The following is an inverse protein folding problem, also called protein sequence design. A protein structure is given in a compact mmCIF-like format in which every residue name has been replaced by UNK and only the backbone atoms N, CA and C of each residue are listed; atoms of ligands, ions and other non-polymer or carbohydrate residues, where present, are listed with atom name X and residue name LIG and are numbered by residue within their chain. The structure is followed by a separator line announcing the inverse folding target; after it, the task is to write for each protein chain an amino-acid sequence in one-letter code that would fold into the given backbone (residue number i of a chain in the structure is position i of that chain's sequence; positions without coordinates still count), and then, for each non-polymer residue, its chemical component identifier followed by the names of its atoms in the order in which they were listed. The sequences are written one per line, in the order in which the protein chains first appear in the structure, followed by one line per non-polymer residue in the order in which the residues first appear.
data_IF_264098176079
#
_entry.id   IF_264098176079
#
_cell.length_a   1.000
_cell.length_b   1.000
_cell.length_c   1.000
_cell.angle_alpha   90.00
_cell.angle_beta   90.00
_cell.angle_gamma   90.00
#
_symmetry.space_group_name_H-M   'P 1'
#
loop_
_entity.id
_entity.type
_entity.pdbx_description
1 polymer ?
#
# COMPACT_ATOMS: atom_id res chain seq x y z
N UNK A 1 1.57 56.14 -9.97
CA UNK A 1 1.48 55.47 -11.19
C UNK A 1 2.82 54.46 -10.83
N UNK A 2 2.75 53.43 -9.57
CA UNK A 2 3.92 52.84 -9.83
C UNK A 2 3.60 51.49 -10.40
N UNK A 3 3.83 50.55 -11.28
CA UNK A 3 3.68 49.11 -11.52
C UNK A 3 4.60 48.15 -10.51
N UNK A 4 3.93 47.82 -9.58
CA UNK A 4 4.54 46.95 -8.93
C UNK A 4 4.77 45.58 -9.38
N UNK A 5 5.77 45.26 -9.43
CA UNK A 5 6.56 43.82 -10.69
C UNK A 5 6.05 42.70 -10.04
N UNK A 6 4.95 42.06 -10.69
CA UNK A 6 4.92 40.77 -10.15
C UNK A 6 5.96 39.70 -10.27
N UNK A 7 6.59 39.77 -9.36
CA UNK A 7 7.34 38.41 -8.61
C UNK A 7 7.20 37.16 -9.61
N UNK A 8 7.16 37.02 -10.81
CA UNK A 8 7.06 35.65 -11.50
C UNK A 8 8.27 34.52 -10.82
N UNK A 9 7.35 34.00 -9.93
CA UNK A 9 7.57 32.51 -9.79
C UNK A 9 7.96 31.51 -10.87
N UNK A 10 9.31 31.44 -11.13
CA UNK A 10 9.29 30.48 -12.15
C UNK A 10 9.28 29.19 -11.87
N UNK A 11 8.34 28.96 -12.20
CA UNK A 11 8.03 27.39 -11.66
C UNK A 11 8.60 26.34 -12.68
N UNK A 12 9.34 25.55 -11.87
CA UNK A 12 10.39 24.77 -12.25
C UNK A 12 10.03 24.32 -13.50
N UNK A 13 9.83 24.33 -14.87
CA UNK A 13 9.61 23.25 -15.74
C UNK A 13 10.84 22.92 -16.05
N UNK A 14 11.42 22.07 -15.85
CA UNK A 14 12.58 21.70 -16.24
C UNK A 14 12.97 20.35 -15.81
N UNK A 15 14.42 19.54 -15.73
CA UNK A 15 14.40 17.92 -15.64
C UNK A 15 14.21 17.69 -14.18
N UNK A 16 14.44 18.53 -13.09
CA UNK A 16 13.88 18.22 -11.84
C UNK A 16 12.70 18.22 -11.57
N UNK A 17 11.55 19.07 -12.52
CA UNK A 17 10.27 17.95 -12.30
C UNK A 17 10.17 16.61 -12.39
N UNK A 18 10.84 16.49 -13.76
CA UNK A 18 10.56 15.04 -14.19
C UNK A 18 11.11 13.77 -13.13
N UNK A 19 12.32 14.34 -12.64
CA UNK A 19 12.93 13.80 -11.86
C UNK A 19 12.08 13.36 -10.24
N UNK A 20 11.36 14.29 -9.96
CA UNK A 20 10.21 14.31 -9.12
C UNK A 20 9.49 13.29 -8.90
N UNK A 21 8.58 13.20 -10.65
CA UNK A 21 7.56 12.16 -10.91
C UNK A 21 8.50 11.05 -10.75
N UNK A 22 9.33 10.63 -11.64
CA UNK A 22 9.73 9.68 -11.90
C UNK A 22 10.12 9.06 -10.58
N UNK A 23 11.02 9.36 -9.59
CA UNK A 23 11.76 8.84 -8.10
C UNK A 23 10.22 8.72 -7.63
N UNK A 24 8.97 9.63 -7.29
CA UNK A 24 7.72 8.94 -6.45
C UNK A 24 6.99 8.06 -7.26
N UNK A 25 6.88 7.81 -8.58
CA UNK A 25 6.51 7.06 -9.50
C UNK A 25 6.82 5.42 -9.07
N UNK A 26 8.33 5.74 -8.67
CA UNK A 26 8.87 4.23 -8.53
C UNK A 26 8.27 3.72 -7.32
N UNK A 27 8.74 4.73 -6.48
CA UNK A 27 7.84 4.47 -5.03
C UNK A 27 6.73 3.58 -5.18
N UNK A 28 5.79 3.96 -6.08
CA UNK A 28 4.73 2.99 -5.97
C UNK A 28 4.95 1.08 -6.99
N UNK A 29 5.91 1.36 -7.65
CA UNK A 29 6.90 -0.06 -7.62
C UNK A 29 7.06 -0.16 -6.38
N UNK A 30 7.58 0.07 -5.78
CA UNK A 30 7.87 -0.22 -4.41
C UNK A 30 7.15 -0.87 -3.32
N UNK A 31 6.00 -0.19 -3.49
CA UNK A 31 4.42 -0.37 -2.47
C UNK A 31 4.04 -1.68 -3.31
N UNK A 32 3.78 -2.15 -4.69
CA UNK A 32 3.52 -2.98 -5.33
C UNK A 32 4.25 -4.09 -5.44
N UNK A 33 5.70 -3.81 -5.27
CA UNK A 33 5.95 -5.18 -4.97
C UNK A 33 6.28 -5.66 -3.56
N UNK A 34 6.14 -4.91 -2.54
CA UNK A 34 6.19 -5.31 -1.51
C UNK A 34 5.45 -6.18 -0.66
N UNK A 35 3.87 -6.27 -1.56
CA UNK A 35 2.76 -6.48 -1.15
C UNK A 35 2.77 -8.22 -2.36
N UNK A 36 3.34 -7.68 -3.57
CA UNK A 36 3.51 -8.64 -4.81
C UNK A 36 4.26 -10.31 -4.35
N UNK A 37 5.86 -9.94 -3.99
CA UNK A 37 6.53 -10.81 -3.58
C UNK A 37 6.45 -11.90 -2.93
N UNK A 38 5.50 -11.75 -1.79
CA UNK A 38 4.73 -12.95 -0.66
C UNK A 38 3.81 -13.61 -1.38
N UNK A 39 2.88 -13.09 -1.79
CA UNK A 39 1.59 -13.87 -2.47
C UNK A 39 2.06 -15.27 -3.09
N UNK A 40 3.17 -15.30 -4.22
CA UNK A 40 3.01 -16.72 -4.71
C UNK A 40 3.75 -17.44 -3.80
N UNK A 41 4.14 -17.30 -2.81
CA UNK A 41 5.26 -18.13 -1.79
C UNK A 41 4.25 -18.70 -0.44
N UNK A 42 2.84 -17.88 -0.31
CA UNK A 42 2.01 -18.19 0.75
C UNK A 42 1.51 -19.46 0.52
N UNK A 43 1.09 -20.42 -0.41
CA UNK A 43 0.86 -22.03 -0.07
C UNK A 43 2.21 -22.72 0.37
N UNK A 44 3.21 -22.43 0.16
CA UNK A 44 4.55 -23.04 0.57
C UNK A 44 5.16 -22.53 2.04
N UNK A 45 4.73 -21.15 2.68
CA UNK A 45 4.84 -20.87 3.89
C UNK A 45 4.42 -21.71 5.19
N UNK A 46 3.05 -22.63 5.19
CA UNK A 46 3.12 -23.72 6.07
C UNK A 46 4.11 -25.04 6.21
N UNK A 47 4.19 -25.21 5.28
CA UNK A 47 5.57 -25.98 5.44
C UNK A 47 7.06 -25.97 5.59
N UNK A 48 7.08 -24.27 5.41
CA UNK A 48 8.84 -24.05 5.27
C UNK A 48 8.92 -23.29 6.70
N UNK A 49 7.59 -22.98 7.30
CA UNK A 49 7.52 -22.28 8.64
C UNK A 49 7.14 -23.28 9.71
N UNK A 50 6.60 -25.08 9.72
CA UNK A 50 6.22 -25.56 10.46
C UNK A 50 4.93 -24.91 11.18
N UNK A 51 4.14 -24.32 10.16
CA UNK A 51 2.54 -24.01 10.88
C UNK A 51 1.35 -23.83 10.21
N UNK A 52 0.59 -23.60 10.23
CA UNK A 52 -0.72 -23.47 9.24
C UNK A 52 -0.99 -22.53 8.41
N UNK A 53 -1.68 -23.13 7.10
CA UNK A 53 -2.28 -22.02 6.44
C UNK A 53 -3.00 -20.61 6.52
N UNK A 54 -4.08 -21.02 8.10
CA UNK A 54 -3.86 -20.08 8.29
C UNK A 54 -3.38 -19.04 9.50
N UNK A 55 -2.32 -19.58 9.91
CA UNK A 55 -1.21 -18.65 10.29
C UNK A 55 -0.12 -18.00 9.18
N UNK A 56 -0.58 -18.68 8.14
CA UNK A 56 0.88 -18.04 7.25
C UNK A 56 -0.24 -17.01 6.73
N UNK A 57 -0.98 -16.74 6.51
CA UNK A 57 -2.16 -15.86 5.86
C UNK A 57 -2.29 -14.57 7.02
N UNK A 58 -1.64 -14.82 7.68
CA UNK A 58 -1.09 -12.98 8.99
C UNK A 58 -0.17 -12.55 8.29
N UNK A 59 0.86 -12.98 7.31
CA UNK A 59 1.41 -12.30 6.78
C UNK A 59 0.92 -11.41 5.51
N UNK A 60 0.41 -11.52 4.75
CA UNK A 60 -1.01 -10.57 4.11
C UNK A 60 -1.62 -9.53 5.12
N UNK A 61 -2.75 -10.46 6.09
CA UNK A 61 -3.64 -9.46 6.83
C UNK A 61 -2.83 -8.73 7.40
N UNK A 62 -1.93 -8.48 8.39
CA UNK A 62 -1.07 -7.46 8.91
C UNK A 62 -0.60 -6.38 8.18
N UNK A 63 0.27 -6.67 6.99
CA UNK A 63 0.60 -5.77 6.01
C UNK A 63 -0.52 -4.40 5.42
N UNK A 64 -1.79 -5.69 4.75
CA UNK A 64 -3.38 -4.71 4.80
C UNK A 64 -3.52 -3.97 5.98
N UNK A 65 -3.64 -4.58 7.19
CA UNK A 65 -3.41 -4.13 8.26
C UNK A 65 -3.13 -2.96 8.96
N UNK A 66 -1.70 -2.52 8.65
CA UNK A 66 -1.08 -1.56 8.71
C UNK A 66 -0.99 -0.31 7.91
N UNK A 67 -0.94 -0.83 6.64
CA UNK A 67 -1.60 -0.16 5.66
C UNK A 67 -2.44 0.52 5.71
N UNK A 68 -3.63 0.19 5.98
CA UNK A 68 -4.97 0.74 5.98
C UNK A 68 -5.64 1.36 7.30
N UNK A 69 -4.94 1.36 8.70
CA UNK A 69 -4.63 2.26 9.87
C UNK A 69 -3.44 3.46 9.75
N UNK A 70 -2.17 2.85 9.27
CA UNK A 70 -1.16 3.71 8.80
C UNK A 70 -1.33 4.61 7.67
N UNK A 71 -2.28 4.65 6.78
CA UNK A 71 -2.72 5.71 5.58
C UNK A 71 -2.77 6.75 6.50
N UNK A 72 -4.06 7.03 7.14
CA UNK A 72 -4.70 8.14 7.69
C UNK A 72 -3.78 9.15 8.56
N UNK A 73 -3.08 8.25 9.55
CA UNK A 73 -2.13 8.76 10.49
C UNK A 73 -1.08 9.20 9.66
N UNK A 74 -0.49 8.52 9.02
CA UNK A 74 0.73 8.98 8.05
C UNK A 74 0.82 10.39 7.24
N UNK A 75 -0.32 10.09 6.46
CA UNK A 75 -1.32 11.42 5.61
C UNK A 75 -1.63 12.44 6.54
N UNK A 76 -2.16 12.38 8.05
CA UNK A 76 -1.48 13.76 8.89
C UNK A 76 -0.51 13.88 9.39
N UNK A 77 0.05 13.36 9.67
CA UNK A 77 1.44 13.63 9.83
C UNK A 77 2.78 14.32 8.92
N UNK A 78 2.31 13.66 8.23
CA UNK A 78 3.17 14.37 6.85
C UNK A 78 2.44 15.75 6.55
N UNK A 79 1.54 16.06 6.52
CA UNK A 79 0.78 17.33 6.27
C UNK A 79 1.15 18.40 7.50
N UNK A 80 1.05 17.57 9.09
CA UNK A 80 1.72 18.41 9.96
C UNK A 80 3.54 18.90 10.16
N UNK A 81 4.23 17.80 10.20
CA UNK A 81 5.32 17.83 9.90
C UNK A 81 6.34 17.58 8.31
N UNK A 82 6.10 17.56 7.29
CA UNK A 82 6.32 17.72 6.11
C UNK A 82 6.42 16.06 5.79
N UNK A 83 6.08 16.43 4.60
CA UNK A 83 5.83 15.21 3.57
C UNK A 83 7.12 14.04 3.07
N UNK A 84 8.18 15.24 2.93
CA UNK A 84 9.44 14.52 2.39
C UNK A 84 9.37 13.52 3.59
N UNK A 85 9.62 13.90 4.99
CA UNK A 85 10.31 13.46 6.38
C UNK A 85 9.17 12.44 6.18
N UNK A 86 7.82 12.33 6.06
CA UNK A 86 6.94 11.39 6.11
C UNK A 86 7.45 9.97 5.48
N UNK A 87 7.45 10.05 3.78
CA UNK A 87 8.22 9.36 3.25
C UNK A 87 9.16 8.61 3.83
N UNK A 88 10.24 9.83 4.25
CA UNK A 88 11.91 8.73 4.60
C UNK A 88 11.53 8.11 5.60
N UNK A 89 10.54 8.09 6.73
CA UNK A 89 9.97 7.07 7.83
C UNK A 89 9.54 6.08 7.32
N UNK A 90 8.62 6.36 6.42
CA UNK A 90 8.01 5.06 5.76
C UNK A 90 9.15 4.00 5.10
N UNK A 91 9.74 4.67 4.55
CA UNK A 91 10.72 3.71 3.83
C UNK A 91 11.52 3.15 4.77
N UNK A 92 12.53 4.17 5.95
CA UNK A 92 13.10 3.21 6.65
C UNK A 92 12.06 1.95 7.68
N UNK A 93 10.80 2.46 7.78
CA UNK A 93 10.33 1.29 8.48
C UNK A 93 9.92 -0.27 7.12
N UNK A 94 10.07 0.08 6.08
CA UNK A 94 9.48 -0.77 4.93
C UNK A 94 11.27 -1.88 4.59
N UNK A 95 12.23 -1.04 5.30
CA UNK A 95 13.74 -1.43 5.26
C UNK A 95 13.81 -2.05 6.36
N UNK A 96 13.62 -1.66 7.81
CA UNK A 96 13.87 -2.19 9.10
C UNK A 96 12.93 -3.81 9.21
N UNK A 97 11.84 -3.28 8.26
CA UNK A 97 10.62 -4.47 8.61
C UNK A 97 11.32 -5.71 7.36
N UNK A 98 11.83 -5.45 6.52
CA UNK A 98 12.80 -6.26 5.31
C UNK A 98 13.74 -7.07 6.07
N UNK A 99 14.39 -6.02 6.59
CA UNK A 99 15.63 -6.94 7.38
C UNK A 99 14.97 -7.74 8.27
N UNK A 100 14.21 -7.46 9.27
CA UNK A 100 13.82 -8.43 10.12
C UNK A 100 12.99 -9.87 9.31
N UNK A 101 12.25 -9.68 8.39
CA UNK A 101 11.85 -10.37 7.67
C UNK A 101 12.86 -11.51 7.02
N UNK A 102 13.55 -10.51 6.66
CA UNK A 102 15.14 -11.81 5.90
C UNK A 102 15.70 -12.36 6.86
N UNK A 103 15.84 -11.93 7.92
CA UNK A 103 16.41 -12.45 8.98
C UNK A 103 15.59 -13.50 9.98
N UNK A 104 14.50 -13.35 9.42
CA UNK A 104 14.46 -14.03 10.79
C UNK A 104 13.25 -15.93 10.21
N UNK A 105 13.65 -16.04 11.37
CA UNK A 105 13.85 -17.67 11.56
C UNK A 105 12.17 -18.31 12.37
N UNK A 106 11.56 -17.55 12.10
CA UNK A 106 9.71 -17.94 12.64
C UNK A 106 8.67 -16.72 12.42
N UNK A 107 7.87 -17.57 12.23
CA UNK A 107 6.21 -16.67 11.60
C UNK A 107 6.11 -15.34 12.49
N UNK A 108 6.38 -15.49 13.67
CA UNK A 108 6.38 -13.86 14.47
C UNK A 108 6.69 -13.26 14.30
N UNK A 109 8.04 -13.12 14.19
CA UNK A 109 9.33 -12.29 13.53
C UNK A 109 8.77 -12.11 12.40
N UNK A 110 8.83 -12.80 11.18
CA UNK A 110 8.50 -12.48 10.07
C UNK A 110 6.65 -11.41 9.78
N UNK A 111 6.04 -11.99 10.69
CA UNK A 111 4.58 -10.93 11.13
C UNK A 111 5.21 -9.76 11.74
N UNK A 112 5.99 -9.55 11.91
CA UNK A 112 6.57 -8.39 12.60
C UNK A 112 7.08 -7.26 11.84
N UNK A 113 7.84 -8.01 10.74
CA UNK A 113 8.41 -7.40 9.73
C UNK A 113 7.90 -7.51 8.76
N UNK A 114 6.81 -8.11 8.29
CA UNK A 114 5.64 -7.47 7.49
C UNK A 114 4.70 -6.53 7.84
N UNK A 115 4.30 -6.41 9.09
CA UNK A 115 3.48 -5.41 9.61
C UNK A 115 4.53 -3.98 9.20
N UNK A 116 5.60 -3.70 9.98
CA UNK A 116 6.38 -2.63 9.61
C UNK A 116 6.25 -2.52 8.06
N UNK A 117 6.74 -2.78 7.21
CA UNK A 117 7.09 -3.17 5.64
C UNK A 117 5.53 -2.70 5.23
N UNK A 118 4.43 -2.64 5.77
CA UNK A 118 2.70 -2.35 5.68
C UNK A 118 2.68 -0.78 5.53
N UNK A 119 3.50 0.09 6.21
CA UNK A 119 3.75 1.47 6.03
C UNK A 119 4.43 2.01 5.09
N UNK A 120 4.68 1.53 4.14
CA UNK A 120 4.81 1.45 2.39
C UNK A 120 3.94 1.83 1.61
N UNK A 121 2.69 1.41 1.83
CA UNK A 121 1.52 1.80 1.11
C UNK A 121 0.95 3.35 1.66
N UNK A 122 1.47 3.58 2.67
CA UNK A 122 1.68 5.47 2.82
C UNK A 122 2.19 5.79 1.89
N UNK A 123 3.74 5.44 1.06
CA UNK A 123 4.63 6.28 0.08
C UNK A 123 3.66 6.13 -1.06
N UNK A 124 2.67 5.61 -1.17
CA UNK A 124 1.17 6.63 -2.65
C UNK A 124 0.93 7.92 -2.54
N UNK A 125 0.08 8.42 -1.02
CA UNK A 125 -0.86 8.82 -0.60
C UNK A 125 -0.16 10.40 -0.68
N UNK A 126 1.04 9.84 0.18
CA UNK A 126 2.07 11.15 0.31
C UNK A 126 2.60 11.16 -0.98
N UNK A 127 2.95 10.70 -1.41
CA UNK A 127 3.76 10.72 -3.06
C UNK A 127 2.86 12.00 -3.70
N UNK A 128 1.33 11.08 -3.51
CA UNK A 128 0.82 12.30 -4.84
C UNK A 128 0.01 13.93 -4.21
N UNK A 129 0.61 13.45 -2.86
CA UNK A 129 0.41 15.12 -1.60
C UNK A 129 1.91 15.64 -2.33
N UNK A 130 2.67 15.11 -2.47
CA UNK A 130 4.04 15.91 -2.54
C UNK A 130 3.84 16.36 -4.27
N UNK A 131 3.42 15.82 -5.31
CA UNK A 131 3.11 15.81 -6.68
C UNK A 131 2.47 17.43 -6.43
N UNK A 132 1.16 17.15 -6.15
CA UNK A 132 0.32 17.88 -6.24
C UNK A 132 0.83 19.69 -5.48
N UNK A 133 1.69 19.64 -4.23
CA UNK A 133 2.27 20.74 -4.11
C UNK A 133 3.73 21.36 -4.89
N UNK A 134 4.61 20.87 -5.91
CA UNK A 134 5.59 20.68 -6.63
C UNK A 134 5.03 20.69 -8.24
N UNK A 135 4.62 20.45 -8.39
CA UNK A 135 3.96 20.23 -10.06
C UNK A 135 2.85 20.87 -10.43
N UNK A 136 3.13 21.84 -11.60
CA UNK A 136 2.20 22.36 -12.21
C UNK A 136 0.50 21.66 -12.21
N UNK A 137 -0.11 22.47 -12.05
CA UNK A 137 -1.40 22.10 -12.38
C UNK A 137 -1.63 21.21 -13.99
N UNK A 138 -1.10 21.49 -14.58
CA UNK A 138 -1.41 20.79 -16.05
C UNK A 138 -0.61 18.80 -15.73
N UNK A 139 0.47 19.11 -15.17
CA UNK A 139 1.38 18.03 -14.76
C UNK A 139 0.96 16.82 -13.59
N UNK A 140 -0.19 17.15 -13.12
CA UNK A 140 -0.40 16.78 -11.61
C UNK A 140 -1.38 15.74 -11.87
N UNK A 141 -1.90 15.76 -13.20
CA UNK A 141 -2.66 14.36 -13.99
C UNK A 141 -1.65 13.36 -14.18
N UNK A 142 -0.68 13.85 -15.04
CA UNK A 142 0.23 12.69 -15.68
C UNK A 142 1.47 12.28 -14.95
N UNK A 143 1.47 12.98 -13.40
CA UNK A 143 2.30 12.43 -12.18
C UNK A 143 1.49 11.15 -11.90
N UNK A 144 0.19 11.39 -11.35
CA UNK A 144 -0.45 10.44 -10.48
C UNK A 144 -0.65 9.37 -11.87
N UNK A 145 -1.36 9.52 -12.98
CA UNK A 145 -1.43 8.10 -13.75
C UNK A 145 0.02 7.15 -14.36
N UNK A 146 1.13 8.07 -13.99
CA UNK A 146 2.40 7.12 -14.12
C UNK A 146 2.69 6.36 -12.70
N UNK A 147 2.19 7.00 -11.52
CA UNK A 147 2.09 6.37 -10.24
C UNK A 147 0.96 5.05 -10.61
N UNK A 148 0.22 5.43 -11.02
CA UNK A 148 -1.05 4.03 -11.01
C UNK A 148 -0.10 3.11 -11.62
N UNK A 149 0.28 3.77 -13.18
CA UNK A 149 0.96 2.71 -13.77
C UNK A 149 2.21 1.90 -13.25
N UNK A 150 2.77 2.36 -12.47
CA UNK A 150 4.06 1.82 -11.63
C UNK A 150 3.76 1.10 -10.55
N UNK A 151 2.54 1.58 -10.15
CA UNK A 151 1.98 -0.01 -9.07
C UNK A 151 1.43 -1.21 -10.11
N UNK A 152 0.62 -0.98 -10.95
CA UNK A 152 0.63 -2.25 -11.94
C UNK A 152 1.75 -2.87 -12.47
N UNK A 153 2.33 -1.82 -12.87
CA UNK A 153 3.55 -2.67 -13.30
C UNK A 153 4.66 -3.35 -12.65
N UNK A 154 4.85 -2.76 -11.19
CA UNK A 154 5.08 -3.55 -10.02
C UNK A 154 4.34 -5.28 -9.66
N UNK A 155 2.81 -4.97 -9.75
CA UNK A 155 2.38 -5.93 -9.00
C UNK A 155 2.43 -6.75 -10.30
N UNK A 156 2.02 -6.97 -11.54
CA UNK A 156 2.71 -8.00 -12.44
C UNK A 156 4.63 -8.46 -12.67
N UNK A 157 5.18 -7.75 -12.27
CA UNK A 157 6.46 -8.04 -12.21
C UNK A 157 6.99 -8.73 -11.21
N UNK A 158 5.99 -8.49 -9.95
CA UNK A 158 6.05 -8.83 -8.61
C UNK A 158 6.90 -9.95 -8.46
N UNK A 159 5.39 -11.33 -9.06
CA UNK A 159 5.32 -12.29 -9.58
C UNK A 159 6.33 -12.94 -9.84
N UNK A 160 6.47 -13.21 -10.95
CA UNK A 160 7.51 -13.33 -12.01
C UNK A 160 9.40 -13.26 -11.07
N UNK A 161 9.49 -11.71 -10.87
CA UNK A 161 10.28 -12.37 -9.79
C UNK A 161 10.73 -12.81 -8.41
N UNK A 162 9.44 -12.86 -7.85
CA UNK A 162 9.42 -14.07 -6.83
C UNK A 162 9.77 -15.02 -7.22
N UNK A 163 9.38 -15.69 -7.91
CA UNK A 163 9.24 -16.80 -8.67
C UNK A 163 11.00 -17.51 -8.91
N UNK A 164 11.29 -16.30 -9.67
CA UNK A 164 13.14 -16.56 -10.43
C UNK A 164 13.94 -16.36 -9.02
N UNK A 165 13.73 -15.74 -7.67
CA UNK A 165 14.57 -15.10 -6.81
C UNK A 165 14.66 -16.73 -5.92
N UNK A 166 12.88 -17.09 -5.75
CA UNK A 166 12.82 -18.28 -5.05
C UNK A 166 13.81 -19.75 -5.73
N UNK A 167 13.38 -19.78 -6.52
CA UNK A 167 13.72 -20.61 -7.38
C UNK A 167 15.39 -20.99 -7.43
N UNK A 168 16.12 -19.68 -7.34
CA UNK A 168 17.62 -19.17 -7.43
C UNK A 168 17.98 -19.62 -6.34
N UNK A 169 17.37 -18.60 -5.18
CA UNK A 169 17.42 -18.40 -3.84
C UNK A 169 16.60 -19.54 -2.86
N UNK A 170 16.87 -18.26 -1.83
CA UNK A 170 16.17 -18.92 -0.67
C UNK A 170 15.12 -18.02 -0.33
N UNK A 171 13.80 -18.32 0.10
CA UNK A 171 12.94 -16.97 0.00
C UNK A 171 12.88 -16.11 1.12
N UNK A 172 14.00 -15.94 1.92
CA UNK A 172 14.83 -15.04 2.46
C UNK A 172 15.21 -14.02 1.82
N UNK A 173 15.48 -14.24 0.65
CA UNK A 173 16.18 -13.00 -0.33
C UNK A 173 15.19 -11.77 -1.14
N UNK A 174 13.90 -12.72 -1.37
CA UNK A 174 12.67 -11.71 -1.35
C UNK A 174 12.61 -10.39 -0.63
N UNK A 175 12.96 -10.92 0.50
CA UNK A 175 13.35 -9.83 1.78
C UNK A 175 14.29 -8.89 1.45
N UNK A 176 15.47 -9.71 1.12
CA UNK A 176 16.75 -8.79 1.01
C UNK A 176 16.96 -8.02 -0.24
N UNK A 177 16.27 -8.36 -1.79
CA UNK A 177 15.77 -7.89 -2.63
C UNK A 177 14.69 -6.09 -2.14
N UNK A 178 13.82 -6.77 -2.28
CA UNK A 178 12.76 -5.84 -1.28
C UNK A 178 13.17 -4.79 -0.48
N UNK A 179 14.54 -5.11 0.47
CA UNK A 179 14.77 -4.30 1.55
C UNK A 179 15.86 -3.20 0.76
N UNK A 180 16.68 -3.91 -0.42
CA UNK A 180 17.69 -3.23 -1.36
C UNK A 180 17.19 -2.23 -2.13
N UNK A 181 15.94 -2.44 -2.62
CA UNK A 181 15.24 -1.68 -3.95
C UNK A 181 14.96 -0.48 -2.85
N UNK A 182 14.21 -0.63 -1.42
CA UNK A 182 13.44 0.56 -0.54
C UNK A 182 14.82 1.31 -0.34
N UNK A 183 15.96 0.75 0.00
CA UNK A 183 17.51 1.47 0.13
C UNK A 183 17.85 2.23 -1.00
N UNK A 184 17.66 2.00 -2.09
CA UNK A 184 17.70 2.38 -3.15
C UNK A 184 16.82 3.66 -3.92
N UNK A 185 15.66 3.55 -3.40
CA UNK A 185 14.12 4.76 -3.47
C UNK A 185 14.73 5.52 -2.01
N UNK A 186 15.05 5.18 -0.94
CA UNK A 186 15.38 6.30 -0.18
C UNK A 186 16.16 7.26 -0.09
N UNK A 187 17.24 6.79 -1.05
CA UNK A 187 18.59 7.76 -1.61
C UNK A 187 18.05 8.56 -2.84
N UNK A 188 17.08 8.03 -3.25
CA UNK A 188 16.70 8.60 -4.23
C UNK A 188 16.08 10.02 -3.87
N UNK A 189 14.83 9.55 -3.22
CA UNK A 189 13.85 10.52 -2.45
C UNK A 189 14.60 11.66 -1.86
N UNK A 190 15.90 11.06 -0.86
CA UNK A 190 16.59 11.96 -0.48
C UNK A 190 17.42 12.89 -0.97
N UNK A 191 17.74 12.66 -2.15
CA UNK A 191 18.65 13.16 -3.33
C UNK A 191 17.44 14.24 -4.17
N UNK A 192 16.49 13.97 -4.46
CA UNK A 192 15.60 14.22 -5.45
C UNK A 192 14.67 15.00 -5.00
N UNK A 193 13.50 14.54 -3.81
CA UNK A 193 12.69 15.48 -3.51
C UNK A 193 12.78 16.22 -2.61
N UNK A 194 12.00 17.53 -2.81
CA UNK A 194 12.28 18.77 -2.23
C UNK A 194 11.43 18.03 -0.49
N UNK A 195 11.59 19.36 0.22
CA UNK A 195 10.65 19.02 1.56
C UNK A 195 9.50 20.18 1.00
N UNK A 196 7.88 20.07 0.85
CA UNK A 196 7.02 20.87 1.09
C UNK A 196 7.32 22.09 1.95
N UNK A 197 7.13 23.08 1.41
CA UNK A 197 6.79 24.26 2.56
C UNK A 197 5.56 24.34 3.05
N UNK A 198 4.68 23.87 2.10
CA UNK A 198 3.11 23.86 2.92
C UNK A 198 2.82 22.76 4.23
N UNK A 199 2.90 23.22 5.36
CA UNK A 199 3.06 22.59 6.73
C UNK A 199 1.59 23.15 7.00
N UNK A 200 0.28 22.19 7.88
CA UNK A 200 -0.81 22.68 8.45
C UNK A 200 -0.45 22.84 9.84
N UNK A 201 -0.06 24.06 10.39
CA UNK A 201 -0.24 24.18 11.97
C UNK A 201 -0.99 23.72 12.57
N UNK A 202 -1.09 22.55 13.95
CA UNK A 202 -1.96 22.27 14.63
C UNK A 202 -1.68 20.83 15.53
N UNK A 203 -3.06 20.60 16.34
CA UNK A 203 -2.48 19.50 16.78
C UNK A 203 -3.03 18.08 16.62
N UNK A 204 -2.19 17.05 17.05
CA UNK A 204 -2.49 15.50 16.31
C UNK A 204 -4.19 15.09 17.00
N UNK A 205 -4.69 14.89 16.52
CA UNK A 205 -5.66 14.12 17.20
C UNK A 205 -5.73 12.49 17.59
N UNK A 206 -5.44 12.53 18.32
CA UNK A 206 -4.53 10.94 19.28
C UNK A 206 -6.08 10.48 19.59
N UNK A 207 -7.17 11.01 19.99
CA UNK A 207 -8.22 10.02 20.05
C UNK A 207 -8.94 9.53 18.90
N UNK A 208 -9.03 10.56 17.84
CA UNK A 208 -9.85 10.40 17.02
C UNK A 208 -8.93 9.07 15.99
N UNK A 209 -7.36 8.94 16.06
CA UNK A 209 -6.57 8.60 15.36
C UNK A 209 -6.97 6.77 16.14
N UNK A 210 -6.59 6.63 17.43
CA UNK A 210 -6.68 5.52 18.44
C UNK A 210 -8.05 4.93 17.75
N UNK A 211 -9.41 5.75 18.11
CA UNK A 211 -11.10 5.40 17.79
C UNK A 211 -11.04 4.83 16.13
N UNK A 212 -10.39 5.60 15.26
CA UNK A 212 -9.97 5.03 13.43
C UNK A 212 -9.86 3.59 13.82
N UNK A 213 -8.77 3.57 14.31
CA UNK A 213 -7.54 2.59 14.46
C UNK A 213 -8.20 1.42 14.81
N UNK A 214 -8.55 1.78 15.93
CA UNK A 214 -9.71 0.09 16.39
C UNK A 214 -10.90 -0.30 15.66
N UNK A 215 -11.06 0.65 14.98
CA UNK A 215 -12.44 0.21 14.14
C UNK A 215 -11.52 -0.30 12.95
N UNK A 216 -11.08 0.07 12.69
CA UNK A 216 -10.20 -0.50 11.10
C UNK A 216 -9.66 -1.77 11.28
N UNK A 217 -8.66 -1.75 12.68
CA UNK A 217 -8.54 -2.98 13.15
C UNK A 217 -9.37 -4.43 13.49
N UNK A 218 -10.63 -3.89 13.90
CA UNK A 218 -11.61 -4.59 14.19
C UNK A 218 -12.04 -5.19 12.75
N UNK A 219 -12.46 -4.23 12.33
CA UNK A 219 -13.41 -4.69 10.79
C UNK A 219 -12.57 -5.59 10.06
N UNK A 220 -11.35 -5.00 9.68
CA UNK A 220 -10.52 -5.88 8.64
C UNK A 220 -9.65 -7.09 9.03
N UNK A 221 -9.65 -7.24 10.80
CA UNK A 221 -9.76 -8.57 11.43
C UNK A 221 -11.01 -9.13 10.96
N UNK A 222 -12.39 -8.99 11.55
CA UNK A 222 -13.14 -9.97 11.10
C UNK A 222 -13.57 -10.23 9.77
N UNK A 223 -13.58 -9.82 8.75
CA UNK A 223 -13.47 -9.48 7.55
C UNK A 223 -12.39 -10.52 6.58
N UNK A 224 -10.90 -10.70 7.07
CA UNK A 224 -9.84 -10.91 6.63
C UNK A 224 -9.60 -12.63 7.46
N UNK A 225 -10.26 -12.81 8.51
CA UNK A 225 -10.40 -13.98 8.61
C UNK A 225 -11.56 -14.46 8.93
N UNK A 226 -12.56 -13.95 8.32
CA UNK A 226 -13.92 -14.96 8.64
C UNK A 226 -14.34 -15.90 7.82
N UNK A 227 -13.28 -16.35 7.04
CA UNK A 227 -13.08 -17.43 6.34
C UNK A 227 -12.85 -18.92 7.14
N UNK A 228 -11.89 -18.55 7.95
CA UNK A 228 -11.08 -19.71 9.13
C UNK A 228 -11.58 -19.66 10.42
N UNK A 229 -12.45 -18.64 10.65
CA UNK A 229 -13.04 -18.30 12.06
C UNK A 229 -14.40 -18.89 11.65
N UNK A 230 -14.76 -18.86 10.35
CA UNK A 230 -16.58 -18.53 10.28
C UNK A 230 -17.26 -17.51 10.36
N UNK A 231 -17.92 -16.84 9.11
CA UNK A 231 -18.52 -15.70 9.62
C UNK A 231 -19.46 -15.16 10.25
N UNK A 232 -19.90 -16.45 10.76
CA UNK A 232 -21.19 -16.13 11.93
C UNK A 232 -20.38 -16.73 13.57
N UNK A 233 -19.06 -17.12 13.43
CA UNK A 233 -18.55 -17.06 14.69
C UNK A 233 -18.55 -16.20 15.62
N UNK A 234 -18.89 -16.44 17.12
CA UNK A 234 -18.63 -15.59 17.92
C UNK A 234 -17.54 -14.44 18.09
N UNK A 235 -16.62 -14.44 17.37
CA UNK A 235 -15.59 -14.07 17.50
C UNK A 235 -15.54 -12.90 16.43
N UNK A 236 -15.59 -13.61 14.97
CA UNK A 236 -16.20 -12.24 13.93
C UNK A 236 -17.47 -11.56 14.32
N UNK A 237 -17.98 -12.44 14.61
CA UNK A 237 -19.12 -10.95 15.19
C UNK A 237 -19.40 -10.09 15.89
N UNK A 238 -18.58 -10.24 17.20
CA UNK A 238 -18.02 -9.31 18.31
C UNK A 238 -17.15 -8.24 17.66
N UNK A 239 -16.35 -8.49 16.45
CA UNK A 239 -15.14 -7.94 15.89
C UNK A 239 -15.98 -6.68 15.13
N UNK A 240 -17.06 -7.08 14.59
CA UNK A 240 -17.63 -6.58 13.78
C UNK A 240 -18.57 -5.54 14.46
N UNK A 241 -19.15 -6.08 15.71
CA UNK A 241 -20.14 -5.05 16.30
C UNK A 241 -18.95 -4.14 17.15
N UNK A 242 -17.73 -4.06 17.61
CA UNK A 242 -16.94 -3.38 18.04
C UNK A 242 -16.52 -2.57 17.28
N UNK A 243 -16.45 -2.97 15.82
CA UNK A 243 -16.07 -2.11 14.53
C UNK A 243 -17.07 -1.15 14.45
N UNK A 244 -18.47 -1.45 14.58
CA UNK A 244 -19.35 -0.88 14.15
C UNK A 244 -19.71 0.45 15.22
N UNK A 245 -19.85 -0.06 16.18
CA UNK A 245 -19.91 0.81 17.94
C UNK A 245 -18.87 1.84 18.19
N UNK A 246 -17.27 1.61 17.94
CA UNK A 246 -16.48 2.35 17.65
C UNK A 246 -16.41 3.49 16.55
N UNK A 247 -17.11 2.57 15.26
CA UNK A 247 -17.27 4.14 14.37
C UNK A 247 -18.28 5.16 14.66
N UNK A 248 -19.39 4.29 14.63
CA UNK A 248 -20.51 5.30 15.54
C UNK A 248 -19.89 6.16 16.86
N UNK A 249 -18.89 5.79 17.60
CA UNK A 249 -18.75 6.78 18.37
C UNK A 249 -17.59 7.79 17.65
N UNK A 250 -16.52 7.51 16.59
CA UNK A 250 -16.06 8.33 15.78
C UNK A 250 -16.41 9.05 15.01
N UNK A 251 -17.26 8.98 14.64
CA UNK A 251 -17.47 10.18 13.36
C UNK A 251 -18.22 11.15 14.00
N UNK A 252 -19.07 11.19 15.31
CA UNK A 252 -19.36 12.60 15.85
C UNK A 252 -18.21 13.02 16.62
N UNK A 253 -17.27 12.40 16.80
CA UNK A 253 -16.20 13.00 17.76
C UNK A 253 -15.29 13.54 16.65
N UNK A 254 -14.80 13.05 15.14
CA UNK A 254 -14.38 13.48 14.18
C UNK A 254 -15.08 14.88 13.73
N UNK A 255 -16.42 14.80 13.24
CA UNK A 255 -17.08 16.02 13.25
C UNK A 255 -17.06 17.31 13.95
N UNK A 256 -16.51 17.06 15.49
CA UNK A 256 -16.56 17.84 16.32
C UNK A 256 -15.33 18.49 16.37
N UNK A 257 -14.12 17.56 15.92
CA UNK A 257 -12.72 17.98 15.66
C UNK A 257 -12.48 19.70 15.10
N UNK A 258 -11.92 19.84 16.09
CA UNK A 258 -10.99 21.41 15.17
C UNK A 258 -10.27 21.20 14.12
N UNK A 259 -9.59 19.73 14.32
CA UNK A 259 -8.54 19.77 13.64
C UNK A 259 -8.71 17.93 13.39
N UNK A 260 -9.66 17.62 11.85
CA UNK A 260 -9.67 16.15 12.17
C UNK A 260 -8.73 15.36 11.61
N UNK A 261 -8.37 13.96 11.47
CA UNK A 261 -7.59 13.31 10.98
C UNK A 261 -8.49 12.75 9.40
N UNK A 262 -9.62 12.84 9.64
CA UNK A 262 -10.27 12.69 8.18
C UNK A 262 -11.39 13.37 8.22
N UNK A 263 -11.51 14.43 7.38
CA UNK A 263 -12.47 15.41 6.40
C UNK A 263 -14.02 14.78 6.09
N UNK A 264 -14.56 14.39 7.20
CA UNK A 264 -16.02 13.61 6.97
C UNK A 264 -16.54 14.46 6.22
N UNK A 265 -16.78 15.65 6.63
CA UNK A 265 -17.75 16.75 5.66
C UNK A 265 -17.34 16.75 4.24
N UNK A 266 -16.22 16.75 3.82
CA UNK A 266 -15.81 16.97 2.63
C UNK A 266 -15.60 15.31 1.99
N UNK A 267 -15.56 14.03 2.73
CA UNK A 267 -15.52 12.87 2.50
C UNK A 267 -17.38 12.67 1.50
N UNK A 268 -18.25 13.26 2.77
CA UNK A 268 -19.99 12.86 2.13
C UNK A 268 -20.33 13.90 1.04
N UNK A 269 -19.72 14.59 0.59
CA UNK A 269 -19.96 15.33 -0.23
C UNK A 269 -20.26 14.05 -1.52
N UNK A 270 -21.40 14.68 -2.45
CA UNK A 270 -21.81 13.42 -3.25
C UNK A 270 -20.57 12.55 -4.44
N UNK A 271 -19.68 13.99 -5.06
CA UNK A 271 -18.88 13.49 -6.05
C UNK A 271 -17.42 12.86 -5.18
N UNK A 272 -17.25 13.25 -4.30
CA UNK A 272 -15.82 12.38 -3.28
C UNK A 272 -16.50 10.86 -2.94
N UNK A 273 -17.92 10.87 -2.48
CA UNK A 273 -18.56 9.87 -1.84
C UNK A 273 -18.44 8.45 -3.35
N UNK A 274 -19.43 9.24 -4.24
CA UNK A 274 -19.20 8.51 -5.50
C UNK A 274 -17.60 7.63 -5.82
N UNK A 275 -17.03 8.74 -5.89
CA UNK A 275 -15.82 8.27 -6.66
C UNK A 275 -14.57 7.25 -5.74
N UNK A 276 -15.55 7.47 -4.18
CA UNK A 276 -14.56 6.54 -2.97
C UNK A 276 -15.03 5.18 -3.19
N UNK A 277 -16.43 5.50 -3.43
CA UNK A 277 -17.18 3.86 -3.73
C UNK A 277 -16.82 3.19 -4.45
N UNK A 278 -16.90 4.14 -5.85
CA UNK A 278 -15.96 3.52 -6.77
C UNK A 278 -14.81 2.80 -6.81
N UNK A 279 -14.04 3.41 -6.07
CA UNK A 279 -12.40 3.02 -5.64
C UNK A 279 -13.19 1.61 -4.96
N UNK A 280 -13.31 1.73 -4.06
CA UNK A 280 -13.51 0.47 -3.46
C UNK A 280 -14.13 -0.85 -4.30
N UNK A 281 -14.50 -0.56 -5.33
CA UNK A 281 -15.87 -1.60 -5.99
C UNK A 281 -14.66 -1.85 -6.99
N UNK A 282 -13.83 -1.07 -8.05
CA UNK A 282 -12.75 -1.11 -8.83
C UNK A 282 -11.40 -1.49 -7.89
N UNK A 283 -11.35 -1.60 -6.84
CA UNK A 283 -9.93 -1.89 -5.99
C UNK A 283 -10.23 -3.98 -5.80
N UNK A 284 -11.53 -3.96 -5.36
CA UNK A 284 -12.09 -5.38 -4.94
C UNK A 284 -12.26 -6.00 -6.01
N UNK A 285 -12.51 -5.59 -7.11
CA UNK A 285 -12.66 -6.39 -8.46
C UNK A 285 -11.52 -6.80 -9.16
N UNK A 286 -10.32 -5.44 -9.44
CA UNK A 286 -9.01 -6.13 -9.94
C UNK A 286 -8.29 -6.82 -8.85
N UNK A 287 -8.21 -6.93 -7.29
CA UNK A 287 -7.74 -7.64 -6.75
C UNK A 287 -8.11 -8.98 -6.45
N UNK A 288 -9.72 -9.15 -6.69
CA UNK A 288 -10.70 -10.68 -6.99
C UNK A 288 -10.00 -10.84 -8.61
N UNK A 289 -10.32 -10.38 -9.39
CA UNK A 289 -9.77 -10.87 -10.54
C UNK A 289 -8.00 -11.40 -10.51
N UNK A 290 -7.35 -10.52 -9.91
CA UNK A 290 -5.73 -11.09 -10.13
C UNK A 290 -5.53 -12.50 -9.17
N UNK A 291 -6.27 -12.78 -7.74
CA UNK A 291 -6.20 -13.62 -7.10
C UNK A 291 -6.43 -14.93 -8.33
N UNK A 292 -7.77 -14.39 -8.59
CA UNK A 292 -9.09 -15.87 -9.06
C UNK A 292 -7.94 -16.10 -10.55
N UNK A 293 -6.88 -15.27 -11.36
CA UNK A 293 -6.41 -16.08 -12.36
C UNK A 293 -5.20 -16.54 -11.87
N UNK A 294 -4.50 -15.52 -11.08
CA UNK A 294 -3.23 -16.38 -10.53
C UNK A 294 -3.51 -17.85 -9.92
N UNK A 295 -4.54 -18.21 -9.12
CA UNK A 295 -5.00 -19.72 -8.85
C UNK A 295 -5.44 -20.52 -10.34
N UNK A 296 -6.13 -19.97 -10.98
CA UNK A 296 -6.82 -20.81 -12.28
C UNK A 296 -5.39 -21.49 -12.94
N UNK A 297 -4.11 -20.38 -13.06
CA UNK A 297 -3.16 -20.36 -14.07
C UNK A 297 -2.19 -21.20 -13.15
N UNK A 298 -2.33 -21.95 -12.03
CA UNK A 298 -1.24 -22.27 -11.57
C UNK A 298 -1.57 -23.48 -10.80
N UNK A 299 -2.90 -23.72 -11.23
CA UNK A 299 -4.42 -25.22 -10.97
C UNK A 299 -3.51 -25.83 -11.66
N UNK A 300 -3.30 -27.55 -10.92
CA UNK A 300 -3.03 -28.27 -11.92
C UNK A 300 -4.00 -28.80 -12.78
N UNK A 301 -3.23 -29.45 -14.13
CA UNK A 301 -4.30 -29.95 -15.37
C UNK A 301 -5.09 -30.94 -15.20
N UNK A 302 -5.32 -31.74 -14.17
CA UNK A 302 -6.05 -32.50 -13.41
C UNK A 302 -7.63 -32.01 -12.68
N UNK A 303 -7.45 -30.81 -12.90
CA UNK A 303 -8.68 -30.65 -12.41
C UNK A 303 -9.61 -29.99 -13.41
N UNK A 304 -9.43 -30.16 -14.72
CA UNK A 304 -9.81 -29.64 -15.89
C UNK A 304 -10.14 -28.52 -16.15
N UNK A 305 -9.77 -27.32 -15.71
CA UNK A 305 -9.70 -26.08 -15.90
C UNK A 305 -8.27 -25.11 -15.83
N UNK A 306 -7.27 -26.12 -14.79
CA UNK A 306 -5.96 -25.26 -14.13
C UNK A 306 -5.06 -25.44 -15.46
N UNK A 307 -4.20 -24.72 -16.08
CA UNK A 307 -3.60 -24.75 -16.87
C UNK A 307 -1.61 -25.31 -16.15
N UNK A 308 -1.64 -25.29 -14.66
CA UNK A 308 -0.42 -26.11 -13.95
C UNK A 308 0.75 -25.68 -14.55
N UNK A 309 0.58 -24.24 -14.67
CA UNK A 309 1.82 -23.39 -14.95
C UNK A 309 2.78 -22.91 -13.71
N UNK A 310 4.07 -22.70 -13.97
CA UNK A 310 4.97 -22.54 -13.21
C UNK A 310 4.66 -20.98 -12.46
N UNK A 311 5.21 -20.45 -10.93
CA UNK A 311 4.63 -19.06 -10.66
C UNK A 311 5.48 -18.22 -11.75
N UNK A 312 6.81 -18.43 -12.25
CA UNK A 312 7.44 -17.48 -13.52
C UNK A 312 6.55 -17.59 -14.53
N UNK A 313 5.91 -18.27 -14.86
CA UNK A 313 4.48 -18.41 -16.34
C UNK A 313 3.77 -17.90 -15.96
N UNK A 314 3.26 -18.49 -14.96
CA UNK A 314 2.02 -16.99 -14.26
C UNK A 314 2.37 -15.44 -14.59
N UNK A 315 3.10 -15.11 -14.20
CA UNK A 315 3.83 -14.09 -14.16
C UNK A 315 4.08 -13.60 -15.56
N UNK A 316 4.66 -14.35 -16.32
CA UNK A 316 4.77 -13.76 -17.56
C UNK A 316 3.50 -13.87 -18.37
N UNK A 317 2.49 -14.48 -18.34
CA UNK A 317 1.41 -14.27 -19.01
C UNK A 317 0.48 -13.49 -18.31
N UNK A 318 0.63 -12.81 -17.04
CA UNK A 318 -0.31 -12.01 -16.79
C UNK A 318 0.61 -10.47 -17.00
N UNK A 319 1.91 -10.84 -17.95
CA UNK A 319 2.00 -9.77 -17.92
C UNK A 319 2.06 -8.99 -19.39
N UNK A 320 1.79 -10.20 -20.34
CA UNK A 320 1.30 -10.04 -21.75
C UNK A 320 -0.14 -8.84 -21.62
N UNK A 321 -0.04 -7.96 -22.22
CA UNK A 321 -1.14 -6.32 -22.30
C UNK A 321 -1.96 -7.86 -23.74
N UNK A 322 -3.31 -7.93 -23.63
CA UNK A 322 -4.17 -8.76 -24.21
C UNK A 322 -4.61 -8.17 -25.89
N UNK A 323 -3.19 -8.63 -26.28
CA UNK A 323 -2.84 -8.36 -28.19
C UNK A 323 -3.80 -10.15 -28.17
N UNK A 324 -4.64 -10.31 -29.01
CA UNK A 324 -5.16 -11.13 -29.95
C UNK A 324 -5.82 -12.55 -29.23
N UNK A 325 -7.08 -12.08 -28.59
CA UNK A 325 -8.21 -13.18 -28.80
C UNK A 325 -9.15 -12.72 -30.11
N UNK A 326 -8.04 -13.41 -31.35
CA UNK A 326 -9.38 -13.27 -32.25
C UNK A 326 -9.32 -14.80 -32.71
#
# INVERSE_FOLDING_TARGET
MRSQGASGQTSPSGPATTAIIVVLALCGTLVSLQQTLVLPLLPDFPEILGTTSDNASWLVTVTLLTAAVGTPIVSRLADMFGKRLMLIVCMWAVIIGSVIAALSPSLPLLITGRGLAGLGACLVPVGISIMRDHLPADRVGSGVALMSATLGIGGAAGMPLAGVIYQSFDWHALFVVSGGFAVVMLVAVHLVVPESLVKTRGRFDYVGAALLSVALTCFLLAVSKAGSWGWFSPITLTLLVVAGLVLAAWVPWELRAGQPLVDIRTSMRRTVLLTNAASVLVGFAMFANFLTSTQQVQMPRETGYGFGLSVVATGLVLLRPGSRWS
#
